data_IF_309384208400
#
_entry.id   IF_309384208400
#
_cell.length_a   1.000
_cell.length_b   1.000
_cell.length_c   1.000
_cell.angle_alpha   90.00
_cell.angle_beta   90.00
_cell.angle_gamma   90.00
#
_symmetry.space_group_name_H-M   'P 1'
#
loop_
_entity.id
_entity.type
_entity.pdbx_description
1 polymer ?
#
# COMPACT_ATOMS: atom_id res chain seq x y z
N UNK A 1 1.70 -5.35 27.75
CA UNK A 1 2.00 -4.39 26.58
C UNK A 1 0.42 -4.68 26.42
N UNK A 2 0.02 -3.58 25.71
CA UNK A 2 -1.48 -3.19 24.80
C UNK A 2 -1.22 -4.14 23.78
N UNK A 3 -1.81 -5.11 23.30
CA UNK A 3 -2.02 -5.85 22.08
C UNK A 3 -2.43 -4.68 20.84
N UNK A 4 -1.43 -4.73 19.75
CA UNK A 4 -1.53 -3.61 19.18
C UNK A 4 -2.81 -3.62 18.19
N UNK A 5 -3.50 -2.52 17.83
CA UNK A 5 -4.79 -2.43 17.47
C UNK A 5 -4.87 -2.91 16.04
N UNK A 6 -3.80 -3.44 15.08
CA UNK A 6 -4.11 -4.03 13.93
C UNK A 6 -4.01 -5.49 14.32
N UNK A 7 -4.54 -6.17 15.63
CA UNK A 7 -4.51 -7.58 15.77
C UNK A 7 -6.03 -7.76 16.25
N UNK A 8 -6.48 -6.57 16.61
CA UNK A 8 -7.89 -6.61 16.89
C UNK A 8 -8.89 -6.82 16.30
N UNK A 9 -10.16 -8.32 16.53
CA UNK A 9 -11.53 -8.28 15.94
C UNK A 9 -12.12 -6.70 14.73
N UNK A 10 -11.78 -5.64 15.55
CA UNK A 10 -12.60 -4.44 15.57
C UNK A 10 -11.76 -3.34 14.72
N UNK A 11 -10.34 -3.95 14.37
CA UNK A 11 -9.23 -2.88 13.65
C UNK A 11 -10.03 -1.50 13.00
N UNK A 12 -10.09 -0.65 13.33
CA UNK A 12 -10.67 0.61 12.09
C UNK A 12 -12.35 0.58 12.25
N UNK A 13 -13.01 -0.31 12.75
CA UNK A 13 -14.49 -0.19 13.08
C UNK A 13 -15.14 -1.16 12.23
N UNK A 14 -14.63 -2.49 11.84
CA UNK A 14 -14.58 -3.41 10.94
C UNK A 14 -14.69 -4.38 11.50
N UNK A 15 -15.84 -5.65 11.74
CA UNK A 15 -15.42 -6.61 12.06
C UNK A 15 -14.44 -7.85 11.16
N UNK A 16 -13.40 -7.86 11.68
CA UNK A 16 -12.11 -9.06 10.97
C UNK A 16 -12.56 -10.68 11.48
N UNK A 17 -12.11 -11.19 11.11
CA UNK A 17 -12.51 -12.57 11.26
C UNK A 17 -11.31 -13.17 12.00
N UNK A 18 -11.80 -14.05 13.28
CA UNK A 18 -10.27 -14.46 13.93
C UNK A 18 -9.27 -15.19 12.91
N UNK A 19 -8.25 -15.07 13.30
CA UNK A 19 -7.24 -15.23 12.87
C UNK A 19 -7.17 -17.01 12.63
N UNK A 20 -6.15 -17.54 11.19
CA UNK A 20 -6.48 -18.89 10.80
C UNK A 20 -5.42 -19.02 10.18
N UNK A 21 -4.95 -20.01 9.99
CA UNK A 21 -3.52 -20.98 9.17
C UNK A 21 -3.70 -20.18 7.82
N UNK A 22 -2.94 -19.74 7.25
CA UNK A 22 -3.15 -19.47 5.32
C UNK A 22 -2.59 -20.94 5.09
N UNK A 23 -2.85 -22.61 5.39
CA UNK A 23 -2.58 -23.35 4.87
C UNK A 23 -3.55 -23.63 3.46
N UNK A 24 -2.73 -23.80 3.04
CA UNK A 24 -3.44 -24.29 1.01
C UNK A 24 -3.82 -25.57 1.49
N UNK A 25 -3.59 -26.52 1.86
CA UNK A 25 -4.57 -27.52 2.46
C UNK A 25 -5.98 -27.77 3.23
N UNK A 26 -5.76 -26.81 4.23
CA UNK A 26 -6.61 -26.49 5.62
C UNK A 26 -8.13 -25.94 4.78
N UNK A 27 -8.43 -26.51 5.92
CA UNK A 27 -10.54 -26.19 5.59
C UNK A 27 -10.60 -24.91 6.06
N UNK A 28 -9.75 -23.64 6.92
CA UNK A 28 -9.88 -22.64 6.96
C UNK A 28 -10.24 -21.98 6.19
N UNK A 29 -9.83 -22.16 4.69
CA UNK A 29 -10.07 -21.01 3.51
C UNK A 29 -11.18 -21.15 2.90
N UNK A 30 -11.71 -22.37 3.07
CA UNK A 30 -13.08 -22.69 2.30
C UNK A 30 -14.17 -21.76 2.76
N UNK A 31 -14.04 -21.42 4.39
CA UNK A 31 -14.86 -20.76 5.19
C UNK A 31 -15.29 -18.66 4.46
N UNK A 32 -14.21 -18.53 4.48
CA UNK A 32 -14.38 -17.53 3.57
C UNK A 32 -15.42 -17.29 2.65
N UNK A 33 -15.87 -15.90 2.29
CA UNK A 33 -16.35 -15.60 1.56
C UNK A 33 -15.87 -15.68 -0.08
N UNK A 34 -17.28 -15.77 -1.25
CA UNK A 34 -16.71 -15.61 -2.57
C UNK A 34 -16.91 -14.46 -2.90
N UNK A 35 -17.15 -12.82 -2.10
CA UNK A 35 -17.51 -11.49 -2.48
C UNK A 35 -16.07 -11.17 -2.50
N UNK A 36 -16.26 -9.78 -2.60
CA UNK A 36 -14.90 -8.64 -2.50
C UNK A 36 -14.81 -8.70 -1.08
N UNK A 37 -13.55 -8.17 -0.57
CA UNK A 37 -13.02 -7.92 0.16
C UNK A 37 -11.54 -7.42 0.77
N UNK A 38 -11.49 -7.26 1.71
CA UNK A 38 -9.53 -7.40 2.45
C UNK A 38 -9.26 -7.75 3.49
N UNK A 39 -7.93 -8.44 3.52
CA UNK A 39 -7.21 -9.51 4.28
C UNK A 39 -6.32 -9.16 4.69
N UNK A 40 -5.76 -9.52 5.80
CA UNK A 40 -4.33 -9.09 6.47
C UNK A 40 -3.71 -10.72 7.11
N UNK A 41 -2.72 -10.34 7.09
CA UNK A 41 -1.58 -11.59 6.89
C UNK A 41 -0.45 -11.39 8.08
N UNK A 42 -0.22 -12.40 8.97
CA UNK A 42 0.88 -12.49 10.35
C UNK A 42 1.64 -13.97 9.89
N UNK A 43 2.87 -13.20 10.61
CA UNK A 43 3.68 -14.91 10.66
C UNK A 43 3.74 -14.73 12.39
N UNK A 44 3.14 -16.01 12.99
CA UNK A 44 2.88 -15.59 14.85
C UNK A 44 4.06 -15.45 15.48
N UNK A 45 5.27 -16.09 14.82
CA UNK A 45 6.69 -15.62 15.62
C UNK A 45 7.72 -14.50 15.09
N UNK A 46 6.81 -13.72 14.04
CA UNK A 46 7.50 -12.14 13.66
C UNK A 46 6.51 -11.14 14.46
N UNK A 47 7.04 -9.86 14.84
CA UNK A 47 5.95 -8.86 14.83
C UNK A 47 5.53 -8.39 14.11
N UNK A 48 4.03 -7.84 14.09
CA UNK A 48 3.88 -6.81 13.14
C UNK A 48 2.30 -7.93 11.77
N UNK A 49 2.30 -7.05 10.98
CA UNK A 49 1.75 -7.37 9.84
C UNK A 49 2.70 -8.27 9.03
N UNK A 50 2.43 -8.44 8.28
CA UNK A 50 3.41 -9.60 6.64
C UNK A 50 2.75 -8.42 5.51
N UNK A 51 1.41 -8.68 5.44
CA UNK A 51 0.82 -7.71 4.42
C UNK A 51 -0.52 -7.59 5.10
N UNK A 52 -1.21 -6.56 3.84
CA UNK A 52 -2.33 -6.42 3.81
C UNK A 52 -3.09 -6.06 2.49
N UNK A 53 -3.84 -6.70 1.91
CA UNK A 53 -4.46 -6.80 1.00
C UNK A 53 -5.85 -6.51 0.58
N UNK A 54 -6.37 -5.61 -0.71
CA UNK A 54 -7.63 -6.13 -0.73
C UNK A 54 -7.74 -6.90 -2.17
N UNK A 55 -9.32 -6.86 -2.49
CA UNK A 55 -9.93 -7.43 -3.92
C UNK A 55 -11.22 -7.80 -3.95
N UNK A 56 -11.11 -7.00 -5.43
CA UNK A 56 -12.64 -6.95 -6.18
C UNK A 56 -12.98 -7.84 -6.90
N UNK A 57 -12.55 -9.04 -6.18
CA UNK A 57 -13.40 -10.68 -6.89
C UNK A 57 -13.75 -11.13 -5.71
N UNK A 58 -13.35 -12.71 -5.87
CA UNK A 58 -13.56 -13.93 -4.27
C UNK A 58 -12.46 -13.72 -3.29
N UNK A 59 -12.57 -13.09 -2.23
CA UNK A 59 -11.72 -13.20 -1.20
C UNK A 59 -11.07 -14.66 -0.88
N UNK A 60 -12.08 -15.25 -0.51
CA UNK A 60 -11.41 -16.96 -1.13
C UNK A 60 -10.77 -17.71 -1.84
N UNK A 61 -11.30 -17.02 -3.28
CA UNK A 61 -10.34 -17.06 -4.44
C UNK A 61 -8.58 -16.19 -4.36
N UNK A 62 -8.69 -15.63 -3.70
CA UNK A 62 -7.81 -14.18 -3.99
C UNK A 62 -6.70 -14.98 -2.66
N UNK A 63 -7.27 -15.05 -1.71
CA UNK A 63 -6.22 -16.14 -0.29
C UNK A 63 -5.54 -17.06 -1.03
N UNK A 64 -6.60 -18.02 -1.23
CA UNK A 64 -6.22 -19.53 -1.62
C UNK A 64 -5.12 -19.36 -2.44
N UNK A 65 -5.47 -18.15 -3.34
CA UNK A 65 -4.04 -18.22 -4.60
C UNK A 65 -2.40 -17.57 -4.16
N UNK A 66 -2.95 -16.51 -2.88
CA UNK A 66 -1.85 -16.35 -1.99
C UNK A 66 -1.29 -17.53 -1.17
N UNK A 67 -1.68 -18.51 -0.64
CA UNK A 67 -1.95 -19.39 -0.03
C UNK A 67 -0.95 -20.47 -0.53
N UNK A 68 -1.22 -20.93 -1.79
CA UNK A 68 -0.33 -21.72 -2.92
C UNK A 68 0.98 -21.35 -3.36
N UNK A 69 1.05 -19.81 -3.27
CA UNK A 69 2.26 -19.17 -3.76
C UNK A 69 2.55 -19.50 -2.54
N UNK A 70 2.87 -18.51 -1.26
CA UNK A 70 3.48 -18.84 -0.36
C UNK A 70 3.71 -20.17 -0.01
N UNK A 71 3.66 -21.10 0.17
CA UNK A 71 3.56 -22.39 0.21
C UNK A 71 4.16 -23.14 -0.91
N UNK A 72 4.58 -22.77 -1.74
CA UNK A 72 4.55 -23.57 -3.04
C UNK A 72 6.58 -24.52 -2.74
N UNK A 73 6.73 -25.12 -3.59
CA UNK A 73 8.17 -25.87 -3.53
C UNK A 73 9.28 -24.73 -4.08
N UNK A 74 8.80 -23.87 -5.26
CA UNK A 74 9.87 -22.89 -5.45
C UNK A 74 9.30 -21.84 -5.08
N UNK A 75 9.90 -20.57 -5.26
CA UNK A 75 9.36 -19.22 -5.01
C UNK A 75 8.29 -18.97 -6.26
N UNK A 76 7.18 -18.40 -6.01
CA UNK A 76 6.33 -17.94 -7.50
C UNK A 76 6.75 -16.58 -7.91
N UNK A 77 6.40 -16.41 -8.83
CA UNK A 77 6.40 -15.09 -9.43
C UNK A 77 5.61 -14.27 -9.03
N UNK A 78 5.90 -12.61 -9.37
CA UNK A 78 4.96 -11.41 -8.86
C UNK A 78 3.77 -11.43 -9.23
N UNK A 79 3.54 -12.28 -10.64
CA UNK A 79 1.63 -12.31 -10.95
C UNK A 79 1.44 -13.68 -10.50
N UNK A 80 0.13 -13.70 -9.98
CA UNK A 80 -0.81 -12.43 -9.97
C UNK A 80 -0.66 -11.83 -8.49
N UNK A 81 0.13 -12.13 -7.80
CA UNK A 81 0.71 -11.17 -6.14
C UNK A 81 2.09 -11.06 -6.07
N UNK A 82 1.84 -9.42 -6.03
CA UNK A 82 3.17 -9.23 -5.97
C UNK A 82 3.93 -9.52 -4.54
N UNK A 83 2.89 -10.07 -3.45
CA UNK A 83 3.47 -10.02 -2.36
C UNK A 83 3.84 -11.56 -2.06
N UNK A 84 3.37 -12.48 -3.09
CA UNK A 84 3.16 -14.03 -2.70
C UNK A 84 5.20 -14.54 -2.61
N UNK A 85 6.19 -14.03 -3.71
CA UNK A 85 7.56 -13.97 -3.38
C UNK A 85 7.89 -13.56 -1.70
N UNK A 86 7.66 -12.52 -1.50
CA UNK A 86 7.90 -12.35 0.19
C UNK A 86 7.52 -12.87 0.48
N UNK A 87 6.12 -13.13 1.04
CA UNK A 87 5.58 -14.33 1.95
C UNK A 87 6.29 -15.59 1.45
N UNK A 88 6.52 -16.25 0.49
CA UNK A 88 7.16 -17.57 0.82
C UNK A 88 8.35 -17.89 1.40
N UNK A 89 9.16 -16.50 1.26
CA UNK A 89 10.76 -16.22 1.59
C UNK A 89 10.18 -15.91 3.47
N UNK A 90 9.37 -15.59 3.87
CA UNK A 90 9.16 -15.40 5.76
C UNK A 90 8.37 -16.72 5.59
N UNK A 91 8.06 -17.96 4.69
CA UNK A 91 7.68 -19.10 5.45
C UNK A 91 8.89 -19.70 5.30
N UNK A 92 9.86 -19.47 4.39
CA UNK A 92 11.19 -20.16 4.67
C UNK A 92 11.85 -20.50 5.86
N UNK A 93 11.87 -18.91 6.12
CA UNK A 93 12.55 -19.20 7.46
C UNK A 93 11.77 -19.46 8.98
N UNK A 94 11.03 -19.59 8.79
CA UNK A 94 9.96 -20.33 10.57
C UNK A 94 9.60 -20.96 9.80
N UNK A 95 9.57 -22.27 11.07
CA UNK A 95 8.89 -23.34 11.09
C UNK A 95 6.92 -22.94 11.18
N UNK A 96 6.53 -22.30 11.72
CA UNK A 96 4.85 -22.07 12.34
C UNK A 96 4.32 -21.86 10.76
N UNK A 97 3.22 -21.74 10.50
CA UNK A 97 2.76 -21.02 9.15
C UNK A 97 2.34 -20.04 9.22
N UNK A 98 1.95 -19.15 8.31
CA UNK A 98 1.54 -17.68 8.42
C UNK A 98 0.04 -17.73 8.64
N UNK A 99 -0.69 -16.93 9.00
CA UNK A 99 -2.08 -16.77 9.51
C UNK A 99 -2.36 -15.75 8.90
N UNK A 100 -3.76 -15.83 8.70
CA UNK A 100 -4.67 -14.64 8.19
C UNK A 100 -6.31 -14.51 8.49
N UNK A 101 -6.63 -13.08 8.60
CA UNK A 101 -7.88 -12.64 8.92
C UNK A 101 -9.05 -11.48 7.73
N UNK A 102 -9.69 -11.73 7.57
CA UNK A 102 -10.53 -11.04 6.51
C UNK A 102 -11.87 -10.35 6.94
N UNK A 103 -12.30 -9.31 6.16
CA UNK A 103 -13.17 -8.74 6.30
C UNK A 103 -14.02 -9.05 4.97
N UNK A 104 -15.20 -8.14 5.27
CA UNK A 104 -16.21 -7.88 3.68
C UNK A 104 -16.87 -6.47 4.72
N UNK A 105 -16.28 -5.50 5.04
CA UNK A 105 -17.03 -4.64 5.18
C UNK A 105 -17.98 -3.73 4.43
N UNK A 106 -19.29 -3.15 4.55
CA UNK A 106 -19.90 -2.55 3.85
C UNK A 106 -19.53 -1.65 3.36
N UNK A 107 -18.79 -0.57 4.33
CA UNK A 107 -18.32 0.79 3.69
C UNK A 107 -16.95 0.78 3.01
N UNK A 108 -16.86 -0.91 1.87
CA UNK A 108 -15.70 -0.85 1.06
C UNK A 108 -16.34 -2.00 0.19
N UNK A 109 -18.05 -1.60 -0.37
CA UNK A 109 -18.62 -2.74 -1.11
C UNK A 109 -17.57 -2.13 -2.74
N UNK A 110 -17.14 -0.50 -2.85
CA UNK A 110 -17.13 -0.35 -4.48
C UNK A 110 -15.74 -0.46 -4.26
N UNK A 111 -15.30 -0.35 -5.57
CA UNK A 111 -13.77 -0.52 -5.87
C UNK A 111 -12.91 0.65 -5.00
N UNK A 112 -13.48 1.68 -5.49
CA UNK A 112 -12.96 2.97 -4.83
C UNK A 112 -12.77 3.11 -3.66
N UNK A 113 -13.64 3.09 -2.71
CA UNK A 113 -13.77 2.79 -0.96
C UNK A 113 -12.66 1.73 -0.83
N UNK A 114 -13.01 0.66 -1.39
CA UNK A 114 -12.22 -0.42 -0.67
C UNK A 114 -10.52 -0.51 -1.00
N UNK A 115 -10.46 0.42 -1.69
CA UNK A 115 -9.10 0.65 -1.95
C UNK A 115 -8.35 2.24 -1.49
N UNK A 116 -9.43 2.53 -1.06
CA UNK A 116 -9.22 3.56 -0.04
C UNK A 116 -8.98 3.06 1.29
N UNK A 117 -9.83 2.09 1.80
CA UNK A 117 -9.58 1.43 2.75
C UNK A 117 -8.74 0.57 3.52
N UNK A 118 -7.81 -0.15 2.24
CA UNK A 118 -6.83 -0.80 1.90
C UNK A 118 -5.58 0.29 2.50
N UNK A 119 -5.45 1.50 1.95
CA UNK A 119 -4.85 2.84 1.84
C UNK A 119 -4.94 2.93 3.28
N UNK A 120 -5.78 3.11 4.67
CA UNK A 120 -6.22 3.44 4.98
C UNK A 120 -5.85 2.50 6.71
N UNK A 121 -5.67 1.06 6.15
CA UNK A 121 -5.16 0.08 6.84
C UNK A 121 -3.66 0.22 7.00
N UNK A 122 -3.42 -0.06 6.15
CA UNK A 122 -1.64 0.62 5.68
C UNK A 122 -0.80 1.68 6.62
N UNK A 123 -2.05 3.03 6.13
CA UNK A 123 -1.36 4.27 6.86
C UNK A 123 -1.66 3.85 8.14
N UNK A 124 -2.61 3.25 9.06
CA UNK A 124 -2.46 3.55 10.85
C UNK A 124 -1.60 2.04 10.88
N UNK A 125 -1.42 1.55 9.99
CA UNK A 125 -0.16 0.24 10.59
C UNK A 125 0.86 0.81 10.77
N UNK A 126 1.89 1.57 9.60
CA UNK A 126 2.68 2.30 9.25
C UNK A 126 3.02 3.36 10.78
N UNK A 127 1.79 4.45 11.25
CA UNK A 127 1.95 5.07 12.26
C UNK A 127 1.91 4.58 13.63
N UNK A 128 1.08 2.92 13.81
CA UNK A 128 1.80 2.47 14.83
C UNK A 128 3.02 1.31 15.00
N UNK A 129 3.39 0.76 13.88
CA UNK A 129 4.75 0.20 13.68
C UNK A 129 5.97 0.95 13.44
N UNK A 130 6.16 2.21 12.66
CA UNK A 130 7.15 2.93 12.53
C UNK A 130 7.59 2.19 10.94
N UNK A 131 7.12 1.01 10.62
CA UNK A 131 7.00 0.98 9.11
C UNK A 131 6.23 0.51 8.47
N UNK A 132 6.11 -0.12 7.03
CA UNK A 132 5.10 -1.21 6.28
C UNK A 132 5.03 -2.21 6.71
N UNK A 133 4.23 -2.77 6.80
CA UNK A 133 4.02 -4.16 6.32
C UNK A 133 5.08 -5.14 5.64
N UNK A 134 5.68 -6.37 6.07
CA UNK A 134 6.96 -6.61 4.89
C UNK A 134 7.22 -7.01 3.65
N UNK A 135 6.16 -7.56 3.46
CA UNK A 135 5.44 -8.03 1.75
C UNK A 135 4.73 -7.03 0.96
N UNK A 136 4.40 -5.70 1.67
CA UNK A 136 3.91 -4.80 0.64
C UNK A 136 4.58 -3.74 -0.11
N UNK A 137 4.28 -2.94 -1.25
CA UNK A 137 5.42 -2.38 -2.08
C UNK A 137 6.72 -3.00 -2.84
N UNK A 138 6.33 -4.11 -2.97
CA UNK A 138 6.72 -5.14 -3.79
C UNK A 138 8.50 -5.15 -3.50
N UNK A 139 8.28 -5.24 -1.65
CA UNK A 139 9.65 -5.50 -1.35
C UNK A 139 9.70 -7.08 -0.86
N UNK A 140 11.37 -7.25 -0.34
CA UNK A 140 11.50 -8.70 0.70
C UNK A 140 12.20 -8.59 1.20
N UNK A 141 12.07 -9.72 2.40
CA UNK A 141 13.29 -9.68 3.62
C UNK A 141 14.49 -10.52 2.91
N UNK A 142 15.34 -9.44 3.96
CA UNK A 142 16.69 -10.18 3.56
C UNK A 142 17.31 -11.41 3.41
N UNK A 143 18.30 -11.60 2.77
CA UNK A 143 18.67 -12.77 2.14
C UNK A 143 18.34 -13.64 1.39
N UNK A 144 16.79 -13.02 0.54
CA UNK A 144 16.58 -13.74 -0.81
C UNK A 144 16.52 -12.17 -2.06
N UNK A 145 16.81 -13.02 -2.89
CA UNK A 145 16.13 -12.06 -4.01
C UNK A 145 14.96 -12.95 -4.67
N UNK A 146 14.52 -11.29 -5.27
CA UNK A 146 13.19 -11.75 -5.59
C UNK A 146 12.30 -12.08 -7.16
N UNK A 147 11.76 -13.29 -7.19
CA UNK A 147 10.94 -12.87 -8.44
C UNK A 147 10.74 -11.97 -9.19
N UNK A 148 10.95 -12.25 -11.01
CA UNK A 148 10.04 -11.21 -11.39
C UNK A 148 8.65 -11.58 -11.64
N UNK A 149 8.15 -10.70 -12.90
CA UNK A 149 7.42 -11.02 -13.36
C UNK A 149 7.18 -12.33 -13.49
N UNK A 150 6.06 -13.28 -14.48
CA UNK A 150 6.13 -14.47 -15.26
C UNK A 150 7.11 -14.06 -16.60
N UNK A 151 6.62 -13.10 -17.22
CA UNK A 151 7.22 -12.44 -18.39
C UNK A 151 8.39 -11.95 -18.44
N UNK A 152 9.15 -12.19 -17.31
CA UNK A 152 10.52 -11.91 -17.26
C UNK A 152 11.51 -13.51 -16.96
N UNK A 153 10.45 -14.73 -17.00
CA UNK A 153 11.06 -16.10 -16.55
C UNK A 153 12.37 -16.37 -15.61
N UNK A 154 12.24 -14.74 -14.48
CA UNK A 154 13.30 -15.17 -13.48
C UNK A 154 13.01 -15.41 -12.09
N UNK A 155 13.01 -16.87 -11.69
CA UNK A 155 12.60 -17.28 -10.16
C UNK A 155 13.56 -16.48 -8.82
N UNK A 156 12.97 -16.31 -7.83
CA UNK A 156 14.08 -15.85 -7.10
C UNK A 156 14.10 -16.87 -5.86
N UNK A 157 15.09 -17.00 -4.75
CA UNK A 157 15.45 -17.71 -3.85
C UNK A 157 16.35 -17.06 -2.93
N UNK A 158 16.78 -18.45 -2.01
CA UNK A 158 18.36 -17.61 -0.96
C UNK A 158 19.12 -16.88 -2.06
N UNK A 159 19.87 -15.76 -0.99
CA UNK A 159 20.71 -15.21 -2.39
C UNK A 159 22.24 -16.02 -1.85
N UNK A 160 23.43 -15.76 -2.45
CA UNK A 160 24.85 -16.67 -2.07
C UNK A 160 25.00 -15.66 -1.57
N UNK A 161 26.38 -16.21 -1.00
CA UNK A 161 27.15 -14.72 -0.16
C UNK A 161 27.67 -13.85 -1.15
N UNK A 162 27.26 -12.65 -0.43
CA UNK A 162 28.00 -10.98 -1.57
C UNK A 162 27.40 -11.10 -2.73
N UNK A 163 25.92 -11.79 -2.68
CA UNK A 163 24.75 -11.22 -3.55
C UNK A 163 23.96 -10.03 -2.60
N UNK A 164 23.12 -9.01 -3.40
CA UNK A 164 22.10 -8.03 -3.12
C UNK A 164 21.08 -7.93 -4.28
N UNK A 165 19.97 -7.92 -2.79
CA UNK A 165 18.77 -7.62 -3.75
C UNK A 165 18.37 -6.20 -3.52
N UNK A 166 17.94 -5.00 -4.59
CA UNK A 166 17.45 -3.49 -4.38
C UNK A 166 16.31 -3.94 -3.71
N UNK A 167 15.20 -4.99 -3.42
CA UNK A 167 13.81 -5.08 -2.74
C UNK A 167 13.96 -5.39 -1.80
N UNK A 168 15.49 -5.29 -1.14
CA UNK A 168 15.64 -5.52 0.25
C UNK A 168 15.44 -3.55 1.11
N UNK A 169 15.85 -3.41 0.23
CA UNK A 169 15.97 -2.04 0.63
C UNK A 169 15.48 -0.99 1.86
N UNK A 170 15.45 -0.91 2.83
CA UNK A 170 14.38 -0.26 3.57
C UNK A 170 13.62 0.53 2.85
N UNK A 171 12.37 0.71 3.46
CA UNK A 171 11.17 1.72 3.64
C UNK A 171 11.55 3.05 4.23
N UNK A 172 10.57 3.90 4.18
CA UNK A 172 10.67 4.97 4.83
C UNK A 172 9.27 5.14 5.74
N UNK A 173 10.00 5.59 7.19
CA UNK A 173 9.05 5.68 8.34
C UNK A 173 7.67 6.61 7.95
N UNK A 174 6.91 6.21 8.92
CA UNK A 174 5.38 6.95 8.69
C UNK A 174 5.80 8.31 9.00
N UNK A 175 4.77 9.24 8.14
CA UNK A 175 4.81 10.87 8.10
C UNK A 175 4.20 11.42 9.55
N UNK A 176 4.57 13.00 9.60
CA UNK A 176 3.99 13.32 10.50
C UNK A 176 2.57 13.69 10.70
N UNK A 177 1.62 12.92 11.64
CA UNK A 177 0.21 12.74 11.69
C UNK A 177 -0.30 14.47 12.60
N UNK A 178 0.89 15.49 12.64
CA UNK A 178 -0.01 16.13 13.50
C UNK A 178 -0.72 17.41 12.99
N UNK A 179 -0.53 17.42 11.71
CA UNK A 179 -1.30 18.31 10.60
C UNK A 179 -2.70 17.28 9.77
N UNK A 180 -2.58 16.14 10.16
CA UNK A 180 -4.05 15.41 9.24
C UNK A 180 -4.89 16.14 8.50
N UNK A 181 -5.64 17.00 9.22
CA UNK A 181 -6.77 17.17 9.04
C UNK A 181 -6.75 18.45 8.34
N UNK A 182 -5.90 18.86 8.01
CA UNK A 182 -5.70 20.19 7.24
C UNK A 182 -4.63 19.39 5.29
N UNK A 183 -5.25 19.22 4.92
CA UNK A 183 -4.61 18.54 3.34
C UNK A 183 -4.31 19.52 2.32
N UNK A 184 -4.48 20.78 2.52
CA UNK A 184 -4.46 22.11 1.87
C UNK A 184 -3.31 22.43 2.59
N UNK A 185 -2.79 22.43 3.72
CA UNK A 185 -1.78 22.95 4.11
C UNK A 185 -0.48 22.92 3.43
N UNK A 186 0.50 23.80 3.65
CA UNK A 186 1.76 23.95 3.35
C UNK A 186 3.04 22.63 4.30
N UNK A 187 2.33 22.62 5.07
CA UNK A 187 2.89 21.77 6.03
C UNK A 187 2.25 20.30 6.07
N UNK A 188 1.48 20.08 5.26
CA UNK A 188 0.40 18.32 5.24
C UNK A 188 1.20 17.44 5.63
N UNK A 189 0.61 16.72 6.95
CA UNK A 189 1.61 15.49 6.98
C UNK A 189 3.00 15.49 7.29
N UNK A 190 3.65 17.07 7.30
CA UNK A 190 5.14 17.14 7.62
C UNK A 190 5.76 17.00 6.41
N UNK A 191 5.26 17.34 5.17
CA UNK A 191 6.10 16.99 4.08
C UNK A 191 5.79 18.71 3.74
N UNK A 192 6.69 19.65 2.93
CA UNK A 192 6.80 20.86 2.65
C UNK A 192 6.15 20.94 1.41
N UNK A 193 5.10 21.00 0.78
CA UNK A 193 3.92 21.65 -0.64
C UNK A 193 4.62 22.55 -0.33
N UNK A 194 4.50 22.79 -1.98
CA UNK A 194 4.33 24.04 -2.73
C UNK A 194 3.02 24.97 -2.75
N UNK A 195 3.22 26.02 -2.62
CA UNK A 195 1.69 27.28 -2.45
C UNK A 195 1.04 26.28 -3.92
N UNK A 196 -0.19 26.43 -4.07
CA UNK A 196 -1.44 25.84 -4.64
C UNK A 196 -1.68 27.02 -5.71
N UNK A 197 -1.65 25.99 -7.13
CA UNK A 197 -1.45 26.97 -8.21
C UNK A 197 -3.00 26.37 -9.60
N UNK A 198 -3.59 26.76 -10.23
CA UNK A 198 -3.49 26.50 -10.85
C UNK A 198 -2.81 25.24 -12.16
N UNK A 199 -4.16 24.25 -12.41
CA UNK A 199 -3.31 23.04 -12.92
C UNK A 199 -2.78 23.62 -14.41
N UNK A 200 -3.75 25.08 -15.51
CA UNK A 200 -3.12 25.52 -16.56
C UNK A 200 -1.52 25.81 -16.13
N UNK A 201 -1.42 26.08 -14.97
CA UNK A 201 -0.11 27.08 -15.11
C UNK A 201 1.16 25.77 -14.21
N UNK A 202 1.04 24.50 -14.67
CA UNK A 202 1.95 23.33 -14.36
C UNK A 202 2.75 23.40 -15.99
N UNK A 203 4.03 24.26 -15.87
CA UNK A 203 4.49 24.77 -16.53
C UNK A 203 6.13 24.33 -16.33
N UNK A 204 7.44 24.94 -17.10
CA UNK A 204 8.49 24.71 -17.01
C UNK A 204 9.06 25.23 -15.56
N UNK A 205 8.73 25.70 -14.53
CA UNK A 205 8.86 25.71 -13.19
C UNK A 205 8.78 24.68 -12.22
N UNK A 206 7.69 23.26 -12.80
CA UNK A 206 7.91 22.22 -11.55
C UNK A 206 8.90 21.45 -11.49
N UNK A 207 9.70 21.13 -11.20
CA UNK A 207 10.78 20.09 -10.86
C UNK A 207 10.85 19.23 -11.47
N UNK A 208 11.61 18.70 -11.88
CA UNK A 208 11.78 17.09 -12.64
C UNK A 208 12.04 16.16 -11.74
N UNK A 209 12.61 16.26 -10.40
CA UNK A 209 12.36 15.28 -9.42
C UNK A 209 11.76 14.11 -8.74
N UNK A 210 11.83 13.42 -8.06
CA UNK A 210 10.89 12.91 -7.82
C UNK A 210 9.76 13.33 -6.54
N UNK A 211 9.00 13.01 -6.43
CA UNK A 211 7.81 13.67 -5.37
C UNK A 211 6.43 13.22 -5.44
N UNK A 212 5.67 14.10 -4.73
CA UNK A 212 4.41 13.55 -4.82
C UNK A 212 3.46 14.89 -5.53
N UNK A 213 2.14 14.68 -5.48
CA UNK A 213 1.63 15.91 -5.60
C UNK A 213 0.16 15.46 -5.64
N UNK A 214 -0.79 16.52 -5.17
CA UNK A 214 -2.31 16.64 -5.00
C UNK A 214 -2.94 17.16 -5.53
N UNK A 215 -4.14 16.81 -6.46
CA UNK A 215 -4.73 17.94 -7.10
C UNK A 215 -6.76 18.04 -6.92
N UNK A 216 -6.75 19.62 -6.49
CA UNK A 216 -8.66 19.34 -6.35
C UNK A 216 -9.27 20.75 -6.77
N UNK A 217 -10.09 20.71 -6.56
CA UNK A 217 -11.34 22.13 -6.75
C UNK A 217 -11.37 23.04 -6.31
N UNK A 218 -10.64 24.45 -6.58
CA UNK A 218 -10.77 25.33 -5.70
C UNK A 218 -12.58 25.61 -5.15
N UNK A 219 -12.81 25.81 -4.14
CA UNK A 219 -13.74 25.65 -3.06
C UNK A 219 -14.72 24.77 -3.27
N UNK A 220 -14.06 23.39 -4.07
CA UNK A 220 -15.39 22.03 -3.51
C UNK A 220 -14.70 21.00 -2.85
N UNK A 221 -12.93 21.50 -2.17
CA UNK A 221 -12.32 20.51 -1.31
C UNK A 221 -12.73 20.77 0.04
N UNK A 222 -13.02 19.57 1.07
CA UNK A 222 -12.65 17.91 0.52
C UNK A 222 -13.96 17.46 0.02
N UNK A 223 -13.50 16.19 -1.21
CA UNK A 223 -12.66 15.81 -0.96
C UNK A 223 -11.25 16.20 -2.17
N UNK A 224 -9.90 15.56 -1.52
CA UNK A 224 -9.45 15.99 -2.86
C UNK A 224 -10.04 15.52 -4.22
N UNK A 225 -9.01 15.34 -5.40
CA UNK A 225 -9.60 14.77 -6.47
C UNK A 225 -8.31 14.14 -6.79
N UNK A 226 -7.33 14.05 -6.44
CA UNK A 226 -6.55 13.21 -6.54
C UNK A 226 -4.93 13.44 -5.80
N UNK A 227 -4.22 12.35 -5.44
CA UNK A 227 -3.22 12.47 -4.98
C UNK A 227 -2.14 10.65 -5.63
N UNK A 228 -1.19 11.50 -5.97
CA UNK A 228 -0.18 11.16 -6.69
C UNK A 228 1.16 10.96 -6.26
N UNK A 229 1.88 9.74 -7.01
CA UNK A 229 3.75 10.18 -6.81
C UNK A 229 3.95 10.19 -8.27
N UNK A 230 5.23 10.45 -8.40
CA UNK A 230 6.15 10.55 -9.64
C UNK A 230 7.73 10.77 -9.42
N UNK A 231 8.76 9.90 -10.49
CA UNK A 231 9.77 10.10 -10.28
C UNK A 231 10.37 11.22 -11.58
N UNK A 232 9.09 11.92 -12.00
CA UNK A 232 9.55 13.25 -12.83
C UNK A 232 8.10 14.27 -12.69
N UNK A 233 8.18 15.17 -11.22
CA UNK A 233 6.88 15.44 -11.67
C UNK A 233 6.67 16.75 -12.20
N UNK A 234 7.17 17.23 -13.12
CA UNK A 234 6.82 17.91 -14.33
C UNK A 234 6.15 16.95 -15.24
N UNK A 235 6.96 16.14 -15.64
CA UNK A 235 6.12 15.64 -16.90
C UNK A 235 4.93 15.11 -16.04
N UNK A 236 4.60 14.82 -15.40
CA UNK A 236 3.31 14.17 -14.38
C UNK A 236 2.24 14.99 -14.78
N UNK A 237 2.61 16.20 -13.97
CA UNK A 237 1.84 17.37 -13.57
C UNK A 237 1.42 17.81 -15.14
N UNK A 238 2.35 17.96 -15.95
CA UNK A 238 2.02 18.27 -17.23
C UNK A 238 1.07 17.39 -18.14
N UNK A 239 0.84 15.89 -18.07
CA UNK A 239 0.25 15.15 -17.96
C UNK A 239 -1.06 15.28 -18.01
N UNK A 240 -1.46 15.70 -16.38
CA UNK A 240 -2.53 15.50 -15.80
C UNK A 240 -2.94 17.06 -16.41
N UNK A 241 -2.83 18.05 -16.50
CA UNK A 241 -2.89 19.86 -17.58
C UNK A 241 -4.01 19.60 -18.56
N UNK A 242 -3.29 18.20 -19.63
CA UNK A 242 -3.35 18.30 -21.15
C UNK A 242 -5.02 16.99 -21.04
N UNK A 243 -5.29 16.32 -19.72
CA UNK A 243 -6.26 15.19 -19.82
C UNK A 243 -7.72 15.49 -18.07
N UNK A 244 -7.29 17.29 -18.07
CA UNK A 244 -8.19 16.85 -16.66
C UNK A 244 -8.69 18.82 -17.15
N UNK A 245 -9.36 19.20 -16.07
CA UNK A 245 -9.99 20.37 -15.92
C UNK A 245 -8.76 21.78 -15.54
N UNK A 246 -8.87 22.48 -16.46
CA UNK A 246 -7.87 23.51 -16.26
C UNK A 246 -7.95 24.47 -15.05
N UNK A 247 -8.83 24.41 -14.09
CA UNK A 247 -9.78 24.74 -13.10
C UNK A 247 -9.12 24.65 -11.95
N UNK A 248 -8.81 23.14 -12.17
CA UNK A 248 -8.16 22.41 -11.03
C UNK A 248 -7.06 23.40 -10.20
N UNK A 249 -6.81 23.33 -9.11
CA UNK A 249 -5.42 23.53 -8.32
C UNK A 249 -4.78 22.56 -8.35
N UNK A 250 -3.24 22.49 -7.77
CA UNK A 250 -2.49 21.52 -7.89
C UNK A 250 -1.12 22.01 -6.68
N UNK A 251 -0.73 21.41 -6.17
CA UNK A 251 0.43 21.44 -5.17
C UNK A 251 1.49 20.20 -5.62
N UNK A 252 2.30 20.55 -5.06
CA UNK A 252 3.29 19.48 -4.93
C UNK A 252 4.62 19.30 -3.83
N UNK A 253 5.03 18.34 -3.17
CA UNK A 253 5.99 17.77 -2.81
C UNK A 253 7.29 17.05 -3.30
N UNK A 254 8.27 17.75 -3.17
CA UNK A 254 9.61 17.05 -3.76
C UNK A 254 10.06 16.37 -2.54
N UNK A 255 10.47 14.44 -3.21
CA UNK A 255 11.02 13.87 -1.56
C UNK A 255 12.32 13.70 -1.58
N UNK A 256 13.35 14.33 -1.97
CA UNK A 256 14.89 14.11 -1.69
C UNK A 256 15.17 12.35 -1.81
N UNK A 257 15.33 12.14 -0.57
CA UNK A 257 15.69 11.10 -0.21
C UNK A 257 14.47 9.66 -0.63
N UNK A 258 13.75 10.05 -0.70
CA UNK A 258 12.82 8.62 -1.47
C UNK A 258 12.91 8.56 -3.03
N UNK A 259 13.90 7.99 -3.30
CA UNK A 259 14.76 7.44 -4.79
C UNK A 259 13.91 6.57 -5.62
N UNK A 260 13.51 5.89 -4.60
CA UNK A 260 13.05 4.46 -4.58
C UNK A 260 11.33 4.59 -5.24
N UNK A 261 10.82 3.36 -5.82
CA UNK A 261 9.64 3.71 -6.17
C UNK A 261 8.63 2.90 -5.09
N UNK A 262 9.19 2.08 -4.40
CA UNK A 262 8.30 1.83 -3.01
C UNK A 262 8.22 3.02 -2.08
N UNK A 263 9.20 3.61 -1.57
CA UNK A 263 9.38 4.51 -0.69
C UNK A 263 8.76 5.92 -1.22
N UNK A 264 8.02 5.96 -2.18
CA UNK A 264 7.18 6.82 -3.13
C UNK A 264 5.75 6.42 -2.50
N UNK A 265 5.32 4.48 -3.41
CA UNK A 265 4.09 4.42 -3.30
C UNK A 265 3.62 4.14 -1.07
N UNK A 266 4.95 4.01 -0.59
CA UNK A 266 4.74 4.12 1.15
C UNK A 266 3.73 5.30 1.04
N UNK A 267 4.19 6.35 0.92
CA UNK A 267 4.05 7.97 1.53
C UNK A 267 2.70 8.60 0.50
N UNK A 268 2.57 7.48 -0.78
CA UNK A 268 1.31 8.14 -1.38
C UNK A 268 0.19 7.32 -0.95
N UNK A 269 0.08 5.99 -0.75
CA UNK A 269 -0.41 5.48 0.20
C UNK A 269 -0.84 5.91 1.70
N UNK A 270 0.18 6.29 2.25
CA UNK A 270 -0.22 6.89 3.43
C UNK A 270 -1.30 7.81 3.63
N UNK A 271 -0.36 9.21 2.38
CA UNK A 271 -1.40 10.38 2.61
C UNK A 271 -2.74 10.13 1.49
N UNK A 272 -3.28 8.84 0.53
CA UNK A 272 -4.69 8.30 0.69
C UNK A 272 -5.31 7.78 1.70
N UNK A 273 -4.60 6.80 2.73
CA UNK A 273 -5.25 6.54 4.15
C UNK A 273 -5.47 7.60 4.49
N UNK A 274 -4.72 8.51 5.17
CA UNK A 274 -5.01 9.55 5.55
C UNK A 274 -6.34 10.76 5.32
N UNK A 275 -6.11 10.93 4.00
CA UNK A 275 -7.58 11.64 3.51
C UNK A 275 -8.53 10.94 3.74
N UNK A 276 -8.49 9.27 3.48
CA UNK A 276 -10.05 8.52 3.87
C UNK A 276 -10.70 8.85 5.28
N UNK A 277 -9.16 8.54 6.08
CA UNK A 277 -9.20 8.89 7.49
C UNK A 277 -10.40 10.05 8.24
N UNK A 278 -9.84 11.02 7.46
CA UNK A 278 -10.20 12.55 7.79
C UNK A 278 -11.58 12.96 7.36
N UNK A 279 -11.85 12.31 5.51
CA UNK A 279 -12.65 13.02 5.01
C UNK A 279 -14.03 11.84 4.63
N UNK A 280 -13.90 10.61 5.40
CA UNK A 280 -14.73 9.20 5.15
C UNK A 280 -14.90 9.16 3.76
N UNK A 281 -14.29 9.47 3.04
CA UNK A 281 -14.21 9.07 1.60
C UNK A 281 -12.65 9.30 0.81
N UNK A 282 -12.77 8.25 -0.32
CA UNK A 282 -11.27 8.38 -1.40
C UNK A 282 -11.31 9.93 -2.13
N UNK A 283 -10.09 10.04 -2.65
CA UNK A 283 -10.11 11.40 -3.34
C UNK A 283 -10.47 11.13 -4.88
N UNK A 284 -11.65 12.20 -5.42
CA UNK A 284 -12.61 11.68 -6.19
C UNK A 284 -12.68 10.87 -7.84
N UNK A 285 -11.22 11.00 -8.28
CA UNK A 285 -10.73 10.29 -9.14
C UNK A 285 -9.80 9.37 -9.18
N UNK A 286 -9.32 8.81 -7.79
CA UNK A 286 -8.40 7.78 -7.75
C UNK A 286 -9.07 6.50 -7.76
N UNK A 287 -7.60 5.78 -8.51
CA UNK A 287 -8.15 4.10 -8.71
C UNK A 287 -8.82 3.80 -9.81
#
# INVERSE_FOLDING_TARGET
>A
MNESRFYAADWLGVEWSNWGTLDPGGDHLSTFSTDEGLYRVRHPARPGLEYIGETGRSLRGRVRALAHGAFAEEMPYRDPHTAAPCLWAVQQEEAEKLEVSVTTPTLAEDKQSRKAFEDALIAVYRREMGESPTANFGRIIDGYRQSTYRSGEERGGPLEPGQTESNTEDGVGPLDWSQSNDMFSEDWMGLLWSSPRPLADADTSIPTDDGLYRIWREGEAPPLEYIGQSSNLKSRLYRHRRNRHDALLFSYSELGEHDAQHKREEVETELIGVHWLEVGESPQDQF
#
